data_IF_293066277481
#
_entry.id   IF_293066277481
#
_cell.length_a   1.000
_cell.length_b   1.000
_cell.length_c   1.000
_cell.angle_alpha   90.00
_cell.angle_beta   90.00
_cell.angle_gamma   90.00
#
_symmetry.space_group_name_H-M   'P 1'
#
loop_
_entity.id
_entity.type
_entity.pdbx_description
1 polymer ?
#
# COMPACT_ATOMS: atom_id res chain seq x y z
N UNK A 1 -12.11 -2.10 -3.55
CA UNK A 1 -10.74 -2.79 -4.08
C UNK A 1 -9.87 -3.77 -3.37
N UNK A 2 -9.14 -4.58 -3.12
CA UNK A 2 -7.71 -5.14 -2.15
C UNK A 2 -6.80 -5.26 -2.60
N UNK A 3 -5.71 -4.84 -1.89
CA UNK A 3 -4.01 -5.27 -2.00
C UNK A 3 -3.82 -5.93 -1.73
N UNK A 4 -2.78 -6.91 -1.93
CA UNK A 4 -2.05 -7.64 -1.45
C UNK A 4 -0.67 -7.56 -0.79
N UNK A 5 0.00 -7.84 0.03
CA UNK A 5 0.96 -8.08 0.92
C UNK A 5 1.66 -9.01 1.45
N UNK A 6 2.21 -9.89 0.29
CA UNK A 6 2.17 -11.66 0.31
C UNK A 6 4.10 -11.44 0.77
N UNK A 7 4.09 -12.48 1.86
CA UNK A 7 5.48 -12.77 2.58
C UNK A 7 6.15 -11.64 2.80
N UNK A 8 5.19 -10.93 3.59
CA UNK A 8 6.64 -9.75 3.97
C UNK A 8 7.75 -10.43 4.75
N UNK A 9 8.22 -9.75 5.14
CA UNK A 9 9.47 -9.87 6.14
C UNK A 9 9.57 -8.83 6.82
N UNK A 10 9.50 -8.75 8.09
CA UNK A 10 9.45 -7.90 9.28
C UNK A 10 10.91 -8.38 9.81
N UNK A 11 12.03 -7.58 10.15
CA UNK A 11 13.15 -7.88 10.90
C UNK A 11 13.67 -7.69 11.78
N UNK A 12 11.91 -7.21 12.62
CA UNK A 12 11.47 -6.95 14.02
C UNK A 12 10.48 -6.78 14.39
N UNK A 13 9.80 -6.69 15.82
CA UNK A 13 8.66 -6.32 16.10
C UNK A 13 8.52 -5.15 16.03
N UNK A 14 9.06 -4.41 16.21
CA UNK A 14 9.59 -2.66 15.80
C UNK A 14 9.53 -2.40 14.00
N UNK A 15 9.67 -3.03 13.65
CA UNK A 15 9.55 -3.16 12.33
C UNK A 15 8.06 -3.48 11.67
N UNK A 16 7.91 -4.53 12.00
CA UNK A 16 6.33 -4.99 12.17
C UNK A 16 5.33 -4.06 12.59
N UNK A 17 5.54 -3.52 13.47
CA UNK A 17 4.85 -2.33 14.08
C UNK A 17 4.66 -1.01 13.19
N UNK A 18 5.79 -0.45 12.63
CA UNK A 18 5.99 0.57 12.03
C UNK A 18 4.69 0.19 10.65
N UNK A 19 4.97 -1.05 9.91
CA UNK A 19 4.57 -0.96 8.95
C UNK A 19 3.12 -1.16 9.27
N UNK A 20 2.20 -1.25 10.41
CA UNK A 20 0.94 -1.30 10.84
C UNK A 20 0.67 -0.14 11.20
N UNK A 21 1.29 0.50 11.93
CA UNK A 21 1.44 2.08 12.29
C UNK A 21 1.52 3.21 11.17
N UNK A 22 1.85 2.59 9.93
CA UNK A 22 2.13 3.28 8.50
C UNK A 22 0.90 3.30 7.72
N UNK A 23 0.30 2.14 7.49
CA UNK A 23 -0.96 1.46 7.04
C UNK A 23 -2.02 2.22 7.87
N UNK A 24 -1.97 2.33 8.89
CA UNK A 24 -3.39 2.90 9.91
C UNK A 24 -3.29 4.96 9.64
N UNK A 25 -2.33 4.91 8.87
CA UNK A 25 -2.38 6.59 8.04
C UNK A 25 -2.52 6.77 6.88
N UNK A 26 -3.07 5.62 6.26
CA UNK A 26 -3.73 6.48 5.19
C UNK A 26 -4.49 6.02 5.12
N UNK A 27 -5.34 7.28 4.61
CA UNK A 27 -7.24 7.45 4.60
C UNK A 27 -7.55 6.25 3.77
N UNK A 28 -7.26 6.16 2.41
CA UNK A 28 -8.13 5.12 2.05
C UNK A 28 -7.80 3.81 2.40
N UNK A 29 -6.76 3.44 3.25
CA UNK A 29 -7.25 2.10 3.40
C UNK A 29 -8.03 1.49 4.43
N UNK A 30 -9.12 0.14 4.02
CA UNK A 30 -9.89 -0.05 5.35
C UNK A 30 -9.39 -0.92 6.39
N UNK A 31 -10.12 -1.76 6.43
CA UNK A 31 -9.35 -3.06 7.99
C UNK A 31 -8.82 -3.90 7.59
N UNK A 32 -7.72 -3.81 7.90
CA UNK A 32 -6.15 -4.76 7.31
C UNK A 32 -6.55 -6.40 7.98
N UNK A 33 -6.21 -7.24 7.50
CA UNK A 33 -7.12 -8.49 7.70
C UNK A 33 -5.43 -9.20 7.43
N UNK A 34 -4.95 -10.30 7.99
CA UNK A 34 -3.71 -11.29 7.86
C UNK A 34 -4.29 -12.59 7.81
N UNK A 35 -4.42 -13.03 7.00
CA UNK A 35 -4.32 -14.49 6.90
C UNK A 35 -3.44 -15.50 6.03
N UNK A 36 -2.58 -15.90 7.23
CA UNK A 36 -2.03 -17.37 6.55
C UNK A 36 -0.67 -16.18 6.44
N UNK A 37 0.14 -15.99 4.99
CA UNK A 37 1.55 -15.34 4.65
C UNK A 37 0.82 -14.11 4.17
N UNK A 38 -0.01 -13.45 4.11
CA UNK A 38 -0.54 -12.37 3.00
C UNK A 38 -1.47 -11.65 4.28
N UNK A 39 -0.97 -10.47 3.96
CA UNK A 39 -1.50 -9.36 5.05
C UNK A 39 -2.39 -8.36 3.77
N UNK A 40 -3.84 -8.45 4.06
CA UNK A 40 -5.20 -8.17 2.56
C UNK A 40 -5.20 -6.45 3.55
N UNK A 41 -5.02 -5.48 2.42
CA UNK A 41 -5.06 -4.02 2.61
C UNK A 41 -6.63 -3.88 1.56
N UNK A 42 -7.57 -3.81 1.97
CA UNK A 42 -8.89 -3.13 1.65
C UNK A 42 -8.82 -1.96 1.22
N UNK A 43 -8.65 -1.40 -0.07
CA UNK A 43 -8.98 -0.09 -0.45
C UNK A 43 -10.39 0.53 -0.83
N UNK A 44 -10.21 1.34 -0.42
CA UNK A 44 -11.15 2.25 -1.09
C UNK A 44 -10.82 3.49 -2.16
N UNK A 45 -10.92 3.15 -3.52
CA UNK A 45 -11.23 4.00 -4.74
C UNK A 45 -11.61 5.40 -4.81
N UNK A 46 -12.57 5.57 -4.24
CA UNK A 46 -13.36 6.61 -4.05
C UNK A 46 -12.12 7.82 -3.55
N UNK A 47 -11.83 7.02 -1.86
CA UNK A 47 -11.40 7.93 -0.86
C UNK A 47 -10.16 8.61 -0.98
N UNK A 48 -9.41 7.93 -2.24
CA UNK A 48 -7.61 7.63 -2.73
C UNK A 48 -7.28 9.16 -2.92
N UNK A 49 -6.74 9.71 -1.88
CA UNK A 49 -5.91 11.07 -2.73
C UNK A 49 -4.41 10.52 -3.20
N UNK A 50 -4.21 12.17 -3.87
CA UNK A 50 -2.60 11.93 -4.72
C UNK A 50 -1.33 11.51 -3.48
N UNK A 51 -1.68 12.65 -2.08
CA UNK A 51 -0.50 12.15 -1.17
C UNK A 51 -0.70 10.71 -0.49
N UNK A 52 -1.68 9.59 -0.57
CA UNK A 52 -1.81 8.35 -0.26
C UNK A 52 -1.24 8.00 -1.34
N UNK A 53 -1.41 7.88 -2.66
CA UNK A 53 -0.31 6.73 -3.56
C UNK A 53 1.03 7.24 -3.49
N UNK A 54 1.93 8.18 -3.12
CA UNK A 54 2.91 8.33 -2.40
C UNK A 54 3.36 7.18 -1.20
N UNK A 55 2.28 7.40 -0.06
CA UNK A 55 2.25 7.00 1.14
C UNK A 55 2.77 5.30 0.46
N UNK A 56 1.38 4.73 -0.36
CA UNK A 56 1.13 3.37 -0.72
C UNK A 56 2.34 3.35 -1.22
N UNK A 57 3.17 3.59 -2.48
CA UNK A 57 4.49 3.41 -3.20
C UNK A 57 5.44 3.05 -2.00
N UNK A 58 5.55 4.12 -1.05
CA UNK A 58 7.02 4.00 -0.23
C UNK A 58 6.45 2.88 0.52
N UNK A 59 5.69 2.42 1.00
CA UNK A 59 5.17 0.95 1.89
C UNK A 59 5.54 -0.13 1.18
N UNK A 60 4.82 -0.08 -0.25
CA UNK A 60 5.51 -1.12 -0.85
C UNK A 60 7.01 -1.30 -1.20
N UNK A 61 7.24 -0.47 -1.65
CA UNK A 61 8.94 -0.24 -1.64
C UNK A 61 9.64 -0.95 -0.41
N UNK A 62 9.41 0.13 0.81
CA UNK A 62 10.20 -0.59 1.83
C UNK A 62 9.70 -1.84 2.24
N UNK A 63 8.55 -2.43 2.31
CA UNK A 63 8.36 -3.80 2.01
C UNK A 63 8.35 -4.79 1.21
N UNK A 64 9.27 -4.86 0.01
CA UNK A 64 8.97 -5.20 -0.84
C UNK A 64 8.18 -5.48 -1.65
N UNK A 65 7.03 -5.11 -1.16
CA UNK A 65 5.46 -5.52 -1.63
C UNK A 65 5.09 -5.23 -2.85
N UNK A 66 4.64 -6.02 -4.30
CA UNK A 66 4.97 -5.77 -5.96
C UNK A 66 3.98 -4.68 -6.13
N UNK A 67 4.93 -3.41 -6.49
CA UNK A 67 4.06 -2.24 -6.83
C UNK A 67 3.13 -2.13 -8.12
N UNK A 68 3.08 -3.27 -8.87
CA UNK A 68 2.37 -3.81 -10.22
C UNK A 68 0.56 -3.65 -9.74
N UNK A 69 0.49 -3.97 -8.57
CA UNK A 69 -0.91 -3.67 -7.76
C UNK A 69 -1.47 -2.27 -7.86
N UNK A 70 -0.43 -1.01 -7.75
CA UNK A 70 -1.34 -0.02 -7.86
C UNK A 70 -1.26 0.29 -9.14
N UNK A 71 -1.04 0.02 -10.19
CA UNK A 71 -1.60 -0.03 -11.67
C UNK A 71 -3.51 0.39 -11.48
N UNK A 72 -3.93 -0.86 -10.35
CA UNK A 72 -5.37 -0.68 -10.64
C UNK A 72 -5.83 0.40 -10.25
N UNK A 73 -4.98 1.53 -9.52
CA UNK A 73 -5.33 2.89 -9.60
C UNK A 73 -5.06 3.96 -10.65
N UNK A 74 -4.65 2.99 -11.50
CA UNK A 74 -4.12 4.01 -12.82
C UNK A 74 -5.79 4.45 -13.58
N UNK A 75 -6.99 4.18 -12.87
CA UNK A 75 -7.66 5.01 -13.36
C UNK A 75 -8.07 6.06 -13.66
N UNK A 76 -8.02 7.44 -13.79
CA UNK A 76 -8.02 8.72 -13.80
C UNK A 76 -7.08 9.31 -13.14
N UNK A 77 -7.45 10.32 -12.07
CA UNK A 77 -7.23 11.32 -11.57
C UNK A 77 -5.76 11.41 -10.89
N UNK A 78 -5.38 10.19 -10.62
CA UNK A 78 -3.92 10.19 -9.92
C UNK A 78 -2.67 9.66 -11.13
N UNK A 79 -3.35 9.45 -12.04
CA UNK A 79 -2.51 9.17 -13.12
C UNK A 79 -1.01 9.32 -13.30
N UNK A 80 -0.44 10.76 -13.23
CA UNK A 80 0.62 11.51 -12.72
C UNK A 80 1.47 10.89 -11.67
N UNK A 81 0.58 11.30 -10.69
CA UNK A 81 1.40 10.44 -8.89
C UNK A 81 1.80 9.61 -8.92
N UNK A 82 1.23 8.52 -9.73
CA UNK A 82 1.09 6.70 -10.25
C UNK A 82 2.55 6.65 -10.63
N UNK A 83 2.63 7.31 -12.12
CA UNK A 83 3.65 7.31 -12.94
C UNK A 83 5.11 7.82 -12.19
N UNK A 84 4.62 8.56 -11.99
CA UNK A 84 6.19 9.14 -10.68
C UNK A 84 6.61 8.64 -9.92
N UNK A 85 5.29 7.83 -8.82
CA UNK A 85 5.62 6.64 -7.59
C UNK A 85 6.16 5.07 -8.52
N UNK A 86 6.30 5.21 -9.75
CA UNK A 86 6.56 3.51 -10.45
C UNK A 86 7.81 3.75 -11.12
N UNK A 87 8.52 4.99 -11.26
CA UNK A 87 10.02 5.02 -12.11
C UNK A 87 10.92 5.31 -10.99
N UNK A 88 10.94 5.07 -9.91
CA UNK A 88 11.96 4.92 -8.61
C UNK A 88 12.41 3.75 -7.98
#
# INVERSE_FOLDING_TARGET
MELEAKRVVFFSQQDERFFFEWIGRIGCIGNVVGRGDVIYLPLDPDAVLEEEVWELAALFRRYRIPLVQLQMLEAGRYSRALRDALRE
#
